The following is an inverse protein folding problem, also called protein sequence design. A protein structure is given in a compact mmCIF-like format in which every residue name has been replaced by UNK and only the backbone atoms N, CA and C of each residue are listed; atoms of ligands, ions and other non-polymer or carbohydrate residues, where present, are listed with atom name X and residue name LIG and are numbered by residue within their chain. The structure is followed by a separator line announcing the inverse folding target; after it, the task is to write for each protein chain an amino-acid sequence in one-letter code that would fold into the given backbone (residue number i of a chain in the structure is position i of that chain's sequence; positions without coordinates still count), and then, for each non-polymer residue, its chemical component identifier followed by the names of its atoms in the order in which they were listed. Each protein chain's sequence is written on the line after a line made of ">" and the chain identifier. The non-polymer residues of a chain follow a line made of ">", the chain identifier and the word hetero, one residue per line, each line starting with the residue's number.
data_IF_190846154428
#
_entry.id   IF_190846154428
#
_cell.length_a   1.000
_cell.length_b   1.000
_cell.length_c   1.000
_cell.angle_alpha   90.00
_cell.angle_beta   90.00
_cell.angle_gamma   90.00
#
_symmetry.space_group_name_H-M   'P 1'
#
loop_
_entity.id
_entity.type
_entity.pdbx_description
1 polymer ?
#
# COMPACT_ATOMS: atom_id res chain seq x y z
N UNK A 1 19.48 23.21 -10.46
CA UNK A 1 19.56 21.51 -9.54
C UNK A 1 17.88 21.35 -9.35
N UNK A 2 17.72 20.03 -10.19
CA UNK A 2 15.91 19.75 -9.51
C UNK A 2 16.10 19.90 -8.16
N UNK A 3 15.06 19.88 -7.52
CA UNK A 3 14.75 19.66 -6.22
C UNK A 3 13.87 19.27 -6.07
N UNK A 4 14.30 17.92 -5.16
CA UNK A 4 13.92 16.77 -4.58
C UNK A 4 12.33 16.84 -4.18
N UNK A 5 11.83 15.95 -4.81
CA UNK A 5 10.06 15.58 -4.44
C UNK A 5 9.88 14.85 -3.52
N UNK A 6 9.08 14.58 -2.71
CA UNK A 6 8.87 13.65 -1.41
C UNK A 6 6.88 13.77 -2.17
N UNK A 7 6.55 12.10 -2.13
CA UNK A 7 5.41 11.90 -2.15
C UNK A 7 4.85 11.20 -1.11
N UNK A 8 3.30 11.67 -0.40
CA UNK A 8 2.72 10.63 0.70
C UNK A 8 1.39 10.65 -0.51
N UNK A 9 1.08 9.28 0.13
CA UNK A 9 -0.02 8.96 -0.65
C UNK A 9 -1.01 7.84 0.34
N UNK A 10 -2.34 8.30 0.92
CA UNK A 10 -3.26 8.12 1.71
C UNK A 10 -4.01 6.97 1.31
N UNK A 11 -4.45 5.85 1.32
CA UNK A 11 -5.25 5.07 0.62
C UNK A 11 -6.62 4.36 1.46
N UNK A 12 -7.32 5.22 0.78
CA UNK A 12 -9.20 4.45 1.08
C UNK A 12 -9.26 3.55 0.17
N UNK A 13 -10.97 3.39 0.45
CA UNK A 13 -11.63 2.35 -0.21
C UNK A 13 -11.81 2.71 -1.42
N UNK A 14 -11.93 4.05 -1.58
CA UNK A 14 -12.90 4.85 -2.48
C UNK A 14 -11.70 6.12 -3.53
N UNK A 15 -10.51 6.72 -2.27
CA UNK A 15 -10.02 7.55 -2.33
C UNK A 15 -8.05 7.43 -2.43
N UNK A 16 -7.74 8.19 -2.82
CA UNK A 16 -6.40 8.39 -3.00
C UNK A 16 -5.96 9.66 -2.78
N UNK A 17 -5.48 9.86 -1.38
CA UNK A 17 -5.11 11.21 -1.07
C UNK A 17 -3.71 11.93 -0.82
N UNK A 18 -3.34 12.71 -1.97
CA UNK A 18 -1.61 12.88 -2.05
C UNK A 18 -0.85 13.83 -1.98
N UNK A 19 -0.48 14.54 -1.21
CA UNK A 19 0.38 15.58 -0.86
C UNK A 19 1.63 15.05 -1.38
N UNK A 20 2.00 16.25 -1.88
CA UNK A 20 3.68 16.68 -2.63
C UNK A 20 4.56 17.37 -2.07
N UNK A 21 5.46 17.34 -1.39
CA UNK A 21 6.91 18.27 -0.74
C UNK A 21 7.86 18.26 -1.18
N UNK A 22 8.69 19.44 -1.69
CA UNK A 22 8.25 20.60 -0.83
C UNK A 22 7.33 21.46 -1.30
N UNK A 23 6.29 21.04 -2.62
CA UNK A 23 5.28 22.20 -3.02
C UNK A 23 4.28 22.48 -2.41
N UNK A 24 4.21 21.88 -1.33
CA UNK A 24 2.89 21.89 -0.78
C UNK A 24 1.52 21.91 -1.38
N UNK A 25 1.40 20.77 -2.49
CA UNK A 25 0.22 20.56 -3.31
C UNK A 25 -0.36 19.23 -2.51
N UNK A 26 -1.42 19.56 -2.94
CA UNK A 26 -2.51 18.60 -2.08
C UNK A 26 -3.09 18.30 -2.94
N UNK A 27 -3.89 16.99 -3.30
CA UNK A 27 -5.22 16.54 -4.23
C UNK A 27 -5.76 15.15 -3.48
N UNK A 28 -6.48 14.75 -4.48
CA UNK A 28 -7.36 13.48 -4.38
C UNK A 28 -7.72 13.12 -5.86
N UNK A 29 -7.34 11.83 -6.15
CA UNK A 29 -8.04 11.02 -7.21
C UNK A 29 -8.69 9.86 -6.54
N UNK A 30 -9.63 9.00 -7.63
CA UNK A 30 -10.12 8.04 -7.05
C UNK A 30 -9.38 6.77 -7.30
N UNK A 31 -9.60 5.91 -5.82
CA UNK A 31 -8.91 4.62 -5.82
C UNK A 31 -9.62 3.81 -6.98
N UNK A 32 -9.55 3.53 -8.02
CA UNK A 32 -10.01 2.66 -9.45
C UNK A 32 -9.18 2.99 -9.94
N UNK A 33 -9.13 2.26 -11.71
CA UNK A 33 -8.42 1.81 -12.51
C UNK A 33 -7.91 3.40 -13.71
N UNK A 34 -8.35 4.03 -13.51
CA UNK A 34 -8.28 5.59 -14.30
C UNK A 34 -8.08 6.59 -13.08
N UNK A 35 -8.58 6.81 -12.52
CA UNK A 35 -7.78 7.59 -10.92
C UNK A 35 -6.11 6.89 -10.93
N UNK A 36 -5.88 5.70 -10.81
CA UNK A 36 -4.67 5.21 -10.45
C UNK A 36 -3.80 5.47 -11.65
N UNK A 37 -4.07 5.16 -12.77
CA UNK A 37 -3.16 5.86 -14.27
C UNK A 37 -3.05 7.09 -14.58
N UNK A 38 -4.19 8.00 -13.78
CA UNK A 38 -4.06 9.47 -13.97
C UNK A 38 -2.81 10.45 -13.11
N UNK A 39 -2.89 9.04 -11.90
CA UNK A 39 -1.86 9.47 -10.44
C UNK A 39 -0.38 9.13 -11.18
N UNK A 40 -0.65 8.10 -11.59
CA UNK A 40 0.79 7.42 -12.37
C UNK A 40 1.45 8.44 -12.98
N UNK A 41 0.51 8.67 -13.96
CA UNK A 41 1.33 9.53 -15.19
C UNK A 41 1.45 10.70 -15.01
N UNK A 42 0.94 11.36 -13.05
CA UNK A 42 1.23 12.70 -12.57
C UNK A 42 2.72 12.81 -12.25
N UNK A 43 2.79 11.37 -11.36
CA UNK A 43 3.64 11.18 -10.42
C UNK A 43 5.30 11.43 -11.82
N UNK A 44 5.23 9.97 -13.04
CA UNK A 44 5.93 10.21 -13.59
C UNK A 44 6.50 11.92 -14.53
N UNK A 45 5.85 12.71 -14.33
CA UNK A 45 6.53 13.97 -15.13
C UNK A 45 6.70 14.94 -14.03
N UNK A 46 6.77 14.22 -12.54
CA UNK A 46 7.17 14.67 -11.44
C UNK A 46 8.50 14.01 -11.27
N UNK A 47 8.73 13.25 -11.14
CA UNK A 47 10.03 12.57 -10.74
C UNK A 47 10.52 12.72 -9.67
N UNK A 48 9.71 12.22 -8.60
CA UNK A 48 9.95 12.48 -7.23
C UNK A 48 10.87 11.15 -6.54
N UNK A 49 11.45 11.84 -5.41
CA UNK A 49 12.97 10.61 -4.90
C UNK A 49 12.06 9.53 -4.50
N UNK A 50 11.07 10.08 -3.69
CA UNK A 50 10.10 8.41 -2.89
C UNK A 50 8.81 9.10 -2.95
N UNK A 51 7.98 8.07 -2.52
CA UNK A 51 6.30 7.52 -2.84
C UNK A 51 6.22 6.85 -1.63
N UNK A 52 6.09 7.41 -0.44
CA UNK A 52 5.22 6.35 0.85
C UNK A 52 4.21 6.75 0.67
N UNK A 53 3.74 5.38 1.13
CA UNK A 53 2.51 4.64 1.02
C UNK A 53 2.16 3.78 1.92
N UNK A 54 1.37 3.91 2.62
CA UNK A 54 0.71 3.76 4.03
C UNK A 54 0.23 1.95 3.97
N UNK A 55 0.87 1.22 4.79
CA UNK A 55 0.29 -0.14 4.42
C UNK A 55 -0.99 -0.49 4.97
N UNK A 56 -2.31 -0.37 4.32
CA UNK A 56 -3.75 -0.46 4.67
C UNK A 56 -4.66 -1.84 5.26
N UNK A 57 -3.62 -2.95 5.12
CA UNK A 57 -4.31 -4.42 5.06
C UNK A 57 -4.22 -4.83 3.65
N UNK A 58 -3.84 -4.03 2.66
CA UNK A 58 -3.72 -4.56 1.01
C UNK A 58 -4.81 -3.89 0.10
N UNK A 59 -4.86 -2.55 0.53
CA UNK A 59 -5.73 -1.82 -0.58
C UNK A 59 -5.16 -0.40 -0.81
N UNK A 60 -3.65 -0.70 -0.68
CA UNK A 60 -2.40 0.04 -1.31
C UNK A 60 -1.49 -0.56 -2.07
N UNK A 61 -2.13 -2.16 -2.69
CA UNK A 61 -1.17 -2.88 -3.57
C UNK A 61 -1.74 -2.33 -4.75
N UNK A 62 -2.69 -2.52 -5.48
CA UNK A 62 -2.97 -2.24 -7.15
C UNK A 62 -2.13 -1.01 -7.07
N UNK A 63 -2.39 0.25 -6.16
CA UNK A 63 -1.53 1.44 -6.81
C UNK A 63 0.09 1.38 -6.66
N UNK A 64 0.35 0.75 -5.68
CA UNK A 64 2.11 0.57 -5.25
C UNK A 64 2.57 -0.72 -6.44
N UNK A 65 1.69 -1.65 -7.29
CA UNK A 65 2.18 -2.19 -8.14
C UNK A 65 1.99 -1.04 -9.73
N UNK A 66 0.99 -0.40 -9.75
CA UNK A 66 1.13 0.61 -10.45
C UNK A 66 2.22 1.42 -10.75
N UNK A 67 2.24 2.00 -9.64
CA UNK A 67 3.83 2.75 -9.74
C UNK A 67 4.99 2.13 -9.82
N UNK A 68 4.90 0.53 -9.47
CA UNK A 68 6.28 -0.05 -10.19
C UNK A 68 6.77 -0.43 -10.77
N UNK A 69 5.38 -0.73 -11.71
CA UNK A 69 5.66 -1.22 -13.24
C UNK A 69 6.21 -0.12 -13.89
N UNK A 70 5.76 1.15 -13.37
CA UNK A 70 6.35 2.23 -14.40
C UNK A 70 7.81 3.12 -14.08
N UNK A 71 8.72 2.06 -13.21
CA UNK A 71 9.59 2.43 -12.11
C UNK A 71 9.49 3.53 -11.40
N UNK A 72 8.28 3.73 -10.95
CA UNK A 72 8.49 4.65 -9.68
C UNK A 72 9.16 4.47 -8.32
N UNK A 73 9.92 5.41 -7.55
CA UNK A 73 9.86 5.10 -6.66
C UNK A 73 9.06 4.65 -5.40
N UNK A 74 9.07 3.67 -4.90
CA UNK A 74 7.24 3.34 -4.08
C UNK A 74 7.95 2.64 -2.73
N UNK A 75 8.09 3.26 -1.38
CA UNK A 75 8.19 3.15 -0.16
C UNK A 75 6.58 2.32 0.70
N UNK A 76 6.81 1.29 0.73
CA UNK A 76 5.68 1.16 1.44
C UNK A 76 6.15 1.07 3.09
N UNK A 77 5.38 1.83 3.53
CA UNK A 77 5.86 1.95 5.13
C UNK A 77 4.80 1.77 6.11
N UNK A 78 5.24 1.65 7.31
CA UNK A 78 4.91 0.82 8.36
C UNK A 78 3.47 2.26 9.23
N UNK A 79 2.53 1.58 9.19
CA UNK A 79 1.36 2.77 10.08
C UNK A 79 1.86 3.18 11.25
N UNK A 80 2.41 2.56 12.32
CA UNK A 80 3.22 2.77 13.52
C UNK A 80 4.27 3.88 13.50
N UNK A 81 5.16 3.76 12.54
CA UNK A 81 6.24 4.81 12.00
C UNK A 81 5.52 5.79 12.18
N UNK A 82 4.85 5.83 11.01
CA UNK A 82 4.24 7.08 11.01
C UNK A 82 3.38 8.12 11.56
N UNK A 83 2.66 7.08 12.34
CA UNK A 83 1.88 7.81 13.79
C UNK A 83 2.79 8.40 14.42
N UNK A 84 3.65 7.76 14.74
CA UNK A 84 5.04 8.37 16.01
C UNK A 84 5.03 9.20 15.57
N UNK A 85 5.67 9.21 13.86
CA UNK A 85 6.69 10.62 13.40
C UNK A 85 5.22 11.70 13.80
N UNK A 86 4.19 11.76 13.22
CA UNK A 86 2.82 12.95 13.20
C UNK A 86 3.04 13.37 14.79
N UNK A 87 2.86 12.37 15.92
CA UNK A 87 2.70 12.53 17.69
C UNK A 87 4.21 13.74 17.58
N UNK A 88 5.23 12.76 16.85
CA UNK A 88 6.64 13.67 17.33
C UNK A 88 6.66 15.31 16.69
N UNK A 89 5.91 15.85 15.54
CA UNK A 89 5.59 16.65 14.80
C UNK A 89 4.68 17.36 15.10
N UNK A 90 3.88 16.75 16.41
CA UNK A 90 2.75 17.79 17.29
C UNK A 90 1.18 17.44 16.57
N UNK A 91 1.39 17.02 15.11
CA UNK A 91 0.19 16.96 14.53
C UNK A 91 -1.08 16.09 14.63
N UNK A 92 -1.85 16.37 15.88
CA UNK A 92 -3.16 15.72 16.24
C UNK A 92 -4.19 15.68 15.75
N UNK A 93 -4.51 16.41 14.57
CA UNK A 93 -5.80 16.18 13.74
C UNK A 93 -5.81 14.86 12.41
N UNK A 94 -6.84 14.19 12.60
CA UNK A 94 -7.06 13.16 11.35
C UNK A 94 -7.72 13.37 10.63
N UNK A 95 -7.40 13.81 8.81
CA UNK A 95 -8.43 13.67 7.88
C UNK A 95 -6.99 13.40 6.78
N UNK A 96 -7.59 12.46 5.91
CA UNK A 96 -6.97 12.21 4.76
C UNK A 96 -5.95 12.40 3.89
N UNK A 97 -6.32 13.89 4.29
CA UNK A 97 -5.26 15.20 3.21
C UNK A 97 -4.19 15.18 4.62
N UNK A 98 -4.52 15.83 5.62
CA UNK A 98 -3.63 15.84 6.90
C UNK A 98 -2.72 14.21 6.71
N UNK A 99 -3.21 13.26 6.67
CA UNK A 99 -2.46 11.86 6.81
C UNK A 99 -1.09 11.63 5.10
N UNK A 100 -1.73 12.50 4.48
CA UNK A 100 -1.40 12.25 3.24
C UNK A 100 -0.21 13.16 3.41
N UNK A 101 -0.25 14.55 3.71
CA UNK A 101 1.15 15.54 3.88
C UNK A 101 2.12 14.91 5.00
N UNK A 102 1.39 14.10 6.41
CA UNK A 102 2.14 13.48 6.86
C UNK A 102 3.03 12.12 6.19
N UNK A 103 3.19 11.68 5.61
CA UNK A 103 3.37 10.81 4.87
C UNK A 103 4.39 11.28 4.09
N UNK A 104 4.23 12.36 2.96
CA UNK A 104 4.81 13.00 2.45
C UNK A 104 5.97 13.78 3.37
N UNK A 105 5.67 14.19 4.23
CA UNK A 105 6.52 14.54 5.36
C UNK A 105 7.82 13.92 5.95
N UNK A 106 6.66 12.53 6.63
CA UNK A 106 7.77 11.11 6.74
C UNK A 106 8.88 11.11 5.39
N UNK A 107 8.05 10.57 4.23
CA UNK A 107 9.54 10.23 3.28
C UNK A 107 10.18 11.61 3.13
N UNK A 108 10.39 13.07 3.20
CA UNK A 108 11.37 13.78 2.99
C UNK A 108 12.01 13.79 4.28
N UNK A 109 11.69 13.53 5.23
CA UNK A 109 12.65 13.18 6.83
C UNK A 109 13.79 12.02 6.76
N UNK A 110 12.23 10.99 6.97
CA UNK A 110 13.14 9.66 7.55
C UNK A 110 14.10 8.98 6.21
N UNK A 111 13.55 9.25 4.58
CA UNK A 111 13.96 8.66 3.46
C UNK A 111 13.76 6.97 3.76
N UNK A 112 12.63 6.71 3.73
CA UNK A 112 12.62 4.93 3.63
C UNK A 112 12.89 4.43 2.83
N UNK A 113 13.10 3.20 2.92
CA UNK A 113 14.42 2.64 2.03
C UNK A 113 12.76 1.71 0.90
N UNK A 114 13.17 2.77 -0.16
CA UNK A 114 12.50 2.10 -1.60
C UNK A 114 12.87 0.50 -2.15
N UNK A 115 11.89 -0.29 -2.28
CA UNK A 115 12.07 -1.29 -2.02
C UNK A 115 11.23 -1.79 -3.80
N UNK A 116 11.83 -2.82 -4.35
CA UNK A 116 11.53 -3.19 -5.67
C UNK A 116 10.80 -4.41 -5.01
N UNK A 117 9.39 -4.21 -6.19
CA UNK A 117 8.00 -4.51 -5.46
C UNK A 117 7.72 -6.03 -6.49
N UNK A 118 7.44 -7.28 -6.03
CA UNK A 118 7.63 -8.37 -7.05
C UNK A 118 6.60 -8.15 -8.22
N UNK A 119 6.90 -8.98 -8.97
CA UNK A 119 6.35 -9.03 -10.30
C UNK A 119 5.13 -9.64 -10.79
N UNK A 120 4.41 -9.44 -11.65
CA UNK A 120 3.36 -10.04 -11.61
C UNK A 120 2.91 -11.56 -11.88
N UNK A 121 4.22 -12.13 -12.05
CA UNK A 121 4.62 -14.02 -11.81
C UNK A 121 4.90 -14.24 -10.59
N UNK A 122 5.83 -13.38 -9.92
CA UNK A 122 5.83 -13.69 -8.70
C UNK A 122 4.97 -13.16 -7.76
N UNK A 123 4.10 -12.48 -7.95
CA UNK A 123 2.56 -12.23 -7.24
C UNK A 123 1.31 -13.47 -7.66
N UNK A 124 1.58 -13.96 -8.50
CA UNK A 124 0.34 -15.08 -9.00
C UNK A 124 1.09 -16.04 -8.21
N UNK A 125 2.44 -16.87 -8.37
CA UNK A 125 2.79 -17.44 -7.81
C UNK A 125 2.47 -17.82 -6.39
N UNK A 126 2.99 -16.46 -5.75
CA UNK A 126 2.54 -16.44 -4.10
C UNK A 126 0.96 -16.57 -3.46
N UNK A 127 0.41 -15.97 -4.36
CA UNK A 127 -0.74 -15.91 -3.96
C UNK A 127 -1.59 -17.81 -4.27
N UNK A 128 -1.23 -18.33 -5.52
CA UNK A 128 -1.12 -19.46 -5.68
C UNK A 128 -0.95 -20.35 -4.55
N UNK A 129 0.18 -20.49 -3.80
CA UNK A 129 1.02 -21.22 -2.99
C UNK A 129 0.01 -20.56 -1.44
N UNK A 130 -0.41 -19.38 -1.34
CA UNK A 130 -1.26 -19.25 -0.44
C UNK A 130 -2.68 -19.70 -0.17
N UNK A 131 -2.81 -19.90 -1.52
CA UNK A 131 -4.04 -20.59 -1.83
C UNK A 131 -4.47 -22.11 -1.70
N UNK A 132 -3.19 -22.77 -2.06
CA UNK A 132 -2.66 -24.14 -1.84
C UNK A 132 -2.95 -24.19 -0.26
N UNK A 133 -1.77 -23.59 0.86
CA UNK A 133 -2.00 -23.87 1.83
C UNK A 133 -3.60 -23.53 2.22
N UNK A 134 -4.02 -22.88 2.16
CA UNK A 134 -5.39 -22.71 2.53
C UNK A 134 -6.54 -23.79 2.83
N UNK A 135 -6.19 -24.49 1.40
CA UNK A 135 -6.80 -25.47 0.91
C UNK A 135 -6.64 -26.82 1.80
N UNK A 136 -5.40 -26.94 1.37
CA UNK A 136 -4.90 -27.73 2.44
C UNK A 136 -5.51 -28.08 4.30
N UNK A 137 -4.70 -27.09 4.28
CA UNK A 137 -5.59 -27.10 6.36
C UNK A 137 -6.71 -26.58 6.33
N UNK A 138 -8.05 -26.85 4.85
CA UNK A 138 -9.12 -26.73 5.03
C UNK A 138 -9.63 -28.47 4.78
N UNK A 139 -9.43 -28.62 4.09
CA UNK A 139 -8.53 -30.44 3.64
C UNK A 139 -8.22 -31.40 4.88
N UNK A 140 -7.56 -31.27 5.93
CA UNK A 140 -7.13 -31.46 7.25
C UNK A 140 -7.96 -31.28 8.29
N UNK A 141 -9.00 -29.98 8.35
CA UNK A 141 -9.79 -29.66 9.28
C UNK A 141 -10.80 -30.29 9.35
N UNK A 142 -11.64 -30.85 8.04
CA UNK A 142 -12.94 -31.05 7.44
C UNK A 142 -12.73 -32.92 7.56
N UNK A 143 -11.75 -33.54 7.32
CA UNK A 143 -10.50 -34.76 7.53
C UNK A 143 -10.93 -34.82 8.76
N UNK A 144 -10.15 -34.46 9.92
CA UNK A 144 -10.17 -34.66 11.30
C UNK A 144 -11.93 -34.04 12.15
N UNK A 145 -12.63 -33.60 11.02
CA UNK A 145 -14.26 -33.81 11.15
C UNK A 145 -15.23 -34.96 11.67
N UNK A 146 -14.52 -35.24 9.89
CA UNK A 146 -15.01 -36.56 9.35
C UNK A 146 -14.91 -37.40 10.25
N UNK A 147 -13.49 -37.96 10.30
CA UNK A 147 -13.15 -38.82 11.84
C UNK A 147 -13.79 -39.14 12.85
N UNK A 148 -14.20 -37.49 13.69
CA UNK A 148 -15.01 -37.47 15.20
C UNK A 148 -16.72 -37.69 14.82
N UNK A 149 -17.10 -37.79 13.28
CA UNK A 149 -18.38 -37.78 13.40
C UNK A 149 -19.01 -38.99 13.53
N UNK A 150 -20.20 -39.15 13.92
CA UNK A 150 -21.02 -40.18 13.69
C UNK A 150 -21.37 -41.25 12.76
N UNK A 151 -21.31 -42.85 12.30
CA UNK A 151 -21.03 -43.59 10.94
C UNK A 151 -22.07 -43.16 10.06
N UNK A 152 -23.35 -42.42 10.51
CA UNK A 152 -24.32 -42.03 9.81
C UNK A 152 -24.41 -40.66 9.19
N UNK A 153 -22.99 -39.63 9.39
CA UNK A 153 -22.22 -38.50 8.32
C UNK A 153 -21.43 -38.86 8.10
N UNK A 154 -20.61 -39.80 8.21
CA UNK A 154 -19.14 -40.15 7.37
C UNK A 154 -19.38 -40.95 5.82
N UNK A 155 -20.76 -40.89 5.25
CA UNK A 155 -21.12 -41.56 3.82
C UNK A 155 -20.86 -40.23 3.33
#
# INVERSE_FOLDING_TARGET
>A
MKQAMYVGVDVSKKQLDVAIRPLGKIFAVGNHRRGIAQLVRRLKKLEPVCIAIDATGGLEKELAYALAAENLPVAIVNPRQVSNFAKSTGQRAKTDAIDAAVLAHFAEVMKPEVRRLPDAASRELSALVTRHRQLVEMMTAESNRRDLASKSVRN
#
